data_IF_887180975648
#
_entry.id   IF_887180975648
#
_cell.length_a   1.000
_cell.length_b   1.000
_cell.length_c   1.000
_cell.angle_alpha   90.00
_cell.angle_beta   90.00
_cell.angle_gamma   90.00
#
_symmetry.space_group_name_H-M   'P 1'
#
loop_
_entity.id
_entity.type
_entity.pdbx_description
1 polymer ?
#
# COMPACT_ATOMS: atom_id res chain seq x y z
N UNK A 1 4.46 -2.24 -12.20
CA UNK A 1 3.92 -0.86 -11.72
C UNK A 1 3.27 -0.17 -12.08
N UNK A 2 1.77 0.50 -11.95
CA UNK A 2 1.36 1.38 -12.87
C UNK A 2 0.96 2.29 -10.92
N UNK A 3 1.00 4.26 -11.09
CA UNK A 3 1.15 4.98 -10.17
C UNK A 3 0.48 5.74 -10.70
N UNK A 4 -0.75 6.66 -10.10
CA UNK A 4 -1.21 7.73 -10.59
C UNK A 4 0.06 9.03 -10.29
N UNK A 5 0.57 9.64 -10.86
CA UNK A 5 1.50 10.59 -10.85
C UNK A 5 1.27 11.88 -11.80
N UNK A 6 0.83 12.89 -10.88
CA UNK A 6 0.52 14.42 -11.33
C UNK A 6 -0.60 14.08 -12.44
N UNK A 7 -1.56 13.73 -11.38
CA UNK A 7 -3.31 13.35 -12.28
C UNK A 7 -2.96 12.30 -14.06
N UNK A 8 -2.09 11.36 -13.83
CA UNK A 8 -1.34 10.75 -15.04
C UNK A 8 -1.11 9.19 -14.29
N UNK A 9 -1.65 8.63 -15.17
CA UNK A 9 -1.67 7.17 -14.70
C UNK A 9 -0.37 6.47 -15.73
N UNK A 10 0.88 6.53 -14.93
CA UNK A 10 2.34 6.06 -15.40
C UNK A 10 2.89 4.90 -14.99
N UNK A 11 3.20 4.21 -15.94
CA UNK A 11 4.13 2.60 -16.24
C UNK A 11 4.99 3.01 -15.40
N UNK A 12 5.88 2.41 -14.36
CA UNK A 12 7.25 2.32 -14.09
C UNK A 12 7.70 1.91 -14.36
N UNK A 13 9.19 1.60 -14.92
CA UNK A 13 10.14 1.14 -15.51
C UNK A 13 10.66 -0.10 -14.42
N UNK A 14 10.93 -0.90 -14.70
CA UNK A 14 11.99 -1.62 -13.32
C UNK A 14 13.42 -1.39 -13.17
N UNK A 15 13.57 -0.90 -12.22
CA UNK A 15 15.00 -0.63 -11.76
C UNK A 15 16.16 -1.01 -12.78
N UNK A 16 15.96 -2.28 -12.52
CA UNK A 16 17.06 -2.80 -13.60
C UNK A 16 17.01 -2.79 -14.92
N UNK A 17 16.08 -2.92 -15.56
CA UNK A 17 16.33 -2.31 -17.00
C UNK A 17 16.37 -1.07 -17.31
N UNK A 18 15.91 -0.42 -16.31
CA UNK A 18 16.31 1.31 -16.44
C UNK A 18 17.76 1.31 -16.41
N UNK A 19 18.58 0.81 -15.12
CA UNK A 19 20.11 0.57 -14.94
C UNK A 19 20.71 0.16 -16.45
N UNK A 20 20.21 -0.80 -16.85
CA UNK A 20 20.74 -1.47 -18.50
C UNK A 20 20.44 -0.41 -19.34
N UNK A 21 19.61 0.21 -19.54
CA UNK A 21 19.26 1.14 -20.76
C UNK A 21 20.04 2.27 -20.21
N UNK A 22 20.81 2.76 -19.31
CA UNK A 22 21.37 3.98 -19.49
C UNK A 22 22.67 4.04 -18.86
N UNK A 23 23.52 2.81 -18.35
CA UNK A 23 24.30 2.07 -18.35
C UNK A 23 24.78 3.14 -16.79
N UNK A 24 23.95 2.85 -16.39
CA UNK A 24 23.76 2.82 -14.74
C UNK A 24 24.62 1.98 -13.69
N UNK A 25 25.65 2.24 -12.68
CA UNK A 25 25.99 1.32 -11.66
C UNK A 25 24.99 0.33 -10.77
N UNK A 26 25.08 -0.32 -10.50
CA UNK A 26 23.62 -1.14 -9.79
C UNK A 26 23.44 -0.68 -7.92
N UNK A 27 24.25 0.55 -7.95
CA UNK A 27 24.16 1.38 -6.74
C UNK A 27 23.00 2.48 -6.73
N UNK A 28 22.35 2.66 -8.22
CA UNK A 28 21.62 3.82 -8.52
C UNK A 28 20.54 3.47 -8.30
N UNK A 29 19.53 4.23 -6.84
CA UNK A 29 18.38 3.85 -6.66
C UNK A 29 17.70 4.14 -5.51
N UNK A 30 16.79 4.21 -5.26
CA UNK A 30 16.51 4.90 -3.71
C UNK A 30 17.12 5.25 -2.78
N UNK A 31 18.05 3.87 -2.78
CA UNK A 31 19.25 4.16 -1.53
C UNK A 31 20.22 5.05 -1.57
N UNK A 32 20.30 5.33 -3.10
CA UNK A 32 21.82 6.64 -2.89
C UNK A 32 21.15 7.89 -2.87
N UNK A 33 19.94 8.44 -2.65
CA UNK A 33 19.32 9.25 -2.94
C UNK A 33 18.37 9.71 -1.39
N UNK A 34 17.65 8.78 -1.21
CA UNK A 34 17.55 8.46 0.30
C UNK A 34 17.59 7.56 1.16
N UNK A 35 18.33 7.32 1.81
CA UNK A 35 19.00 6.05 2.35
C UNK A 35 18.17 5.75 3.18
N UNK A 36 17.66 4.27 3.63
CA UNK A 36 17.09 4.10 5.02
C UNK A 36 17.91 3.02 5.69
N UNK A 37 17.59 3.46 7.11
CA UNK A 37 18.20 2.73 7.78
C UNK A 37 17.40 1.32 7.91
N UNK A 38 18.09 0.46 7.89
CA UNK A 38 17.10 -0.86 7.95
C UNK A 38 17.61 -1.19 9.46
N UNK A 39 18.58 -1.14 10.05
CA UNK A 39 19.18 -1.92 11.56
C UNK A 39 17.75 -1.60 12.82
N UNK A 40 17.39 -3.06 12.93
CA UNK A 40 16.78 -3.22 13.69
C UNK A 40 14.93 -3.23 12.98
N UNK A 41 14.89 -3.39 11.96
CA UNK A 41 13.38 -3.36 11.45
C UNK A 41 12.71 -5.10 11.49
N UNK A 42 11.89 -5.17 11.61
CA UNK A 42 11.46 -6.38 11.68
C UNK A 42 11.48 -6.99 10.37
N UNK A 43 11.95 -8.61 10.49
CA UNK A 43 12.04 -9.14 8.95
C UNK A 43 10.78 -10.55 8.88
N UNK A 44 10.07 -10.07 8.07
CA UNK A 44 8.55 -10.41 7.76
C UNK A 44 8.95 -11.64 7.49
N UNK A 45 10.33 -12.33 6.70
CA UNK A 45 10.23 -13.60 6.45
C UNK A 45 10.50 -14.30 8.04
N UNK A 46 10.70 -13.92 9.12
CA UNK A 46 10.36 -14.65 10.74
C UNK A 46 9.18 -15.11 10.30
N UNK A 47 8.36 -13.45 10.52
CA UNK A 47 6.86 -14.03 10.77
C UNK A 47 6.20 -14.71 9.83
N UNK A 48 6.44 -14.62 8.50
CA UNK A 48 6.20 -16.15 7.75
C UNK A 48 6.55 -16.96 8.39
N UNK A 49 7.84 -17.56 8.59
CA UNK A 49 8.27 -18.46 9.45
C UNK A 49 7.37 -19.10 10.41
N UNK A 50 7.13 -18.00 11.16
CA UNK A 50 6.71 -18.15 12.62
C UNK A 50 4.86 -18.91 12.54
N UNK A 51 4.08 -18.61 11.14
CA UNK A 51 2.56 -18.21 10.90
C UNK A 51 2.08 -16.97 11.78
N UNK A 52 2.85 -16.11 12.18
CA UNK A 52 2.41 -15.08 13.62
C UNK A 52 1.22 -13.97 12.81
N UNK A 53 1.64 -13.96 11.21
CA UNK A 53 0.68 -12.82 10.31
C UNK A 53 -0.41 -13.72 9.79
N UNK A 54 -0.63 -15.03 9.69
CA UNK A 54 -1.33 -16.13 9.23
C UNK A 54 -2.09 -16.19 10.41
N UNK A 55 -1.91 -16.29 11.59
CA UNK A 55 -2.80 -15.97 12.77
C UNK A 55 -3.72 -14.95 12.70
N UNK A 56 -3.15 -13.50 12.96
CA UNK A 56 -3.30 -12.36 12.49
C UNK A 56 -4.50 -12.21 11.36
N UNK A 57 -4.37 -13.08 10.15
CA UNK A 57 -5.35 -12.57 9.56
C UNK A 57 -6.46 -13.63 9.84
N UNK A 58 -6.34 -14.85 10.77
CA UNK A 58 -7.46 -16.01 10.68
C UNK A 58 -8.63 -15.10 11.83
N UNK A 59 -7.62 -14.36 13.15
CA UNK A 59 -8.38 -13.78 14.38
C UNK A 59 -9.02 -12.74 13.84
N UNK A 60 -8.43 -11.76 12.58
CA UNK A 60 -9.30 -10.74 12.25
C UNK A 60 -10.68 -10.88 11.62
N UNK A 61 -10.07 -12.00 10.96
CA UNK A 61 -11.20 -12.21 10.06
C UNK A 61 -12.33 -13.11 10.99
N UNK A 62 -12.15 -13.62 12.06
CA UNK A 62 -13.08 -14.44 12.89
C UNK A 62 -14.10 -13.62 13.94
N UNK A 63 -13.53 -12.23 13.77
CA UNK A 63 -14.00 -10.83 14.33
C UNK A 63 -14.97 -10.35 13.24
N UNK A 64 -15.04 -10.30 11.99
CA UNK A 64 -15.48 -9.48 10.68
C UNK A 64 -16.82 -10.30 10.79
N UNK A 65 -17.79 -9.32 11.23
CA UNK A 65 -19.08 -9.17 11.52
C UNK A 65 -19.48 -10.13 9.27
N UNK A 66 -20.29 -10.58 9.48
CA UNK A 66 -21.01 -10.88 8.59
C UNK A 66 -22.40 -10.00 7.83
N UNK A 67 -22.27 -9.69 6.48
CA UNK A 67 -23.63 -9.64 6.12
C UNK A 67 -24.27 -8.26 6.65
N UNK A 68 -23.46 -7.43 6.87
CA UNK A 68 -24.02 -5.76 7.78
C UNK A 68 -24.18 -5.13 6.45
N UNK A 69 -25.35 -3.99 6.70
CA UNK A 69 -25.37 -2.64 5.46
C UNK A 69 -24.59 -2.56 5.57
N UNK A 70 -24.45 -1.48 4.67
CA UNK A 70 -23.46 -0.58 4.05
C UNK A 70 -23.27 1.02 5.81
N UNK A 71 -23.91 1.51 5.84
CA UNK A 71 -24.53 2.32 7.07
C UNK A 71 -24.12 1.86 8.06
N UNK A 72 -24.15 0.55 8.20
CA UNK A 72 -23.36 -0.16 9.70
C UNK A 72 -22.05 -0.23 9.50
N UNK A 73 -21.17 0.15 8.59
CA UNK A 73 -19.85 -0.45 8.07
C UNK A 73 -18.51 0.13 8.81
N UNK A 74 -19.10 1.53 8.99
CA UNK A 74 -17.83 2.43 9.29
C UNK A 74 -17.69 2.20 10.91
N UNK A 75 -18.68 1.88 11.79
CA UNK A 75 -18.88 1.43 12.90
C UNK A 75 -18.17 0.47 13.51
N UNK A 76 -18.92 -0.73 12.60
CA UNK A 76 -18.00 -2.16 12.56
C UNK A 76 -16.16 -2.01 12.35
N UNK A 77 -15.39 -1.26 10.80
CA UNK A 77 -14.39 -1.18 10.90
C UNK A 77 -13.28 -0.27 11.87
N UNK A 78 -14.29 0.46 12.60
CA UNK A 78 -13.55 1.23 13.84
C UNK A 78 -13.25 0.25 14.66
N UNK A 79 -14.46 -0.36 15.31
CA UNK A 79 -14.20 -1.41 16.03
C UNK A 79 -12.56 -3.20 15.57
N UNK A 80 -12.90 -3.06 14.40
CA UNK A 80 -12.02 -4.25 13.61
C UNK A 80 -10.52 -3.30 13.65
N UNK A 81 -10.18 -2.31 13.16
CA UNK A 81 -9.37 -1.41 13.34
C UNK A 81 -8.81 -1.53 15.12
N UNK A 82 -9.06 -1.51 15.79
CA UNK A 82 -8.60 -1.09 17.16
C UNK A 82 -8.63 -2.50 17.61
N UNK A 83 -9.14 -3.92 17.00
CA UNK A 83 -8.85 -5.14 17.61
C UNK A 83 -7.24 -5.99 16.35
N UNK A 84 -7.42 -5.12 15.53
CA UNK A 84 -6.39 -5.50 14.73
C UNK A 84 -5.10 -5.02 15.16
N UNK A 85 -5.18 -3.54 15.63
CA UNK A 85 -4.03 -2.77 16.71
C UNK A 85 -4.20 -4.00 17.59
N UNK A 86 -4.95 -4.03 18.50
CA UNK A 86 -4.09 -4.96 19.58
C UNK A 86 -4.12 -6.52 19.12
N UNK A 87 -4.07 -7.20 18.33
CA UNK A 87 -3.57 -8.23 18.07
C UNK A 87 -2.34 -8.04 17.26
N UNK A 88 -1.96 -7.27 16.79
CA UNK A 88 -0.83 -7.08 15.69
C UNK A 88 0.32 -6.66 17.41
N UNK A 89 -0.09 -5.78 17.75
CA UNK A 89 1.20 -5.86 18.73
C UNK A 89 1.21 -6.74 20.07
N UNK A 90 0.13 -8.01 20.13
CA UNK A 90 0.36 -8.95 20.98
C UNK A 90 1.06 -9.62 20.29
N UNK A 91 0.98 -10.04 18.68
CA UNK A 91 2.13 -11.02 18.17
C UNK A 91 3.20 -10.24 17.75
N UNK A 92 3.34 -9.02 18.02
CA UNK A 92 4.66 -7.82 17.55
C UNK A 92 6.03 -8.90 17.96
N UNK A 93 6.07 -9.67 19.20
CA UNK A 93 6.81 -9.95 19.69
C UNK A 93 7.94 -11.31 18.62
N UNK A 94 7.25 -11.61 17.59
CA UNK A 94 7.42 -12.49 16.61
C UNK A 94 7.66 -11.59 15.28
N UNK A 95 7.41 -10.47 14.88
CA UNK A 95 6.99 -9.77 13.51
C UNK A 95 8.42 -9.13 13.72
N UNK A 96 8.13 -8.01 14.79
CA UNK A 96 9.63 -7.35 15.57
C UNK A 96 9.31 -5.81 14.84
N UNK A 97 7.78 -5.51 14.58
CA UNK A 97 7.78 -3.82 14.28
C UNK A 97 8.31 -3.13 15.00
N UNK A 98 8.80 -1.52 15.05
CA UNK A 98 8.41 -0.86 15.81
C UNK A 98 7.35 0.07 15.85
N UNK A 99 7.05 0.63 17.06
CA UNK A 99 5.45 0.83 17.52
C UNK A 99 5.01 2.15 16.23
N UNK A 100 5.81 3.13 15.79
CA UNK A 100 5.79 3.93 14.44
C UNK A 100 5.16 2.91 13.14
N UNK A 101 5.97 1.68 12.82
CA UNK A 101 5.13 0.80 11.75
C UNK A 101 4.04 0.03 12.11
N UNK A 102 4.03 0.03 13.36
CA UNK A 102 2.59 -0.29 13.63
C UNK A 102 1.13 0.44 13.55
N UNK A 103 1.86 1.60 14.38
CA UNK A 103 0.67 2.83 13.44
C UNK A 103 0.58 2.95 12.52
N UNK A 104 1.58 2.72 11.14
CA UNK A 104 1.19 2.88 10.09
C UNK A 104 0.44 1.43 9.77
N UNK A 105 0.53 0.63 10.07
CA UNK A 105 -0.29 -0.70 9.57
C UNK A 105 -1.70 -0.39 10.10
N UNK A 106 -2.12 -0.36 11.08
CA UNK A 106 -3.24 0.12 11.67
C UNK A 106 -3.59 1.52 11.14
N UNK A 107 -3.23 2.43 10.90
CA UNK A 107 -3.92 4.23 10.14
C UNK A 107 -4.20 3.02 8.85
N UNK A 108 -3.18 2.54 8.29
CA UNK A 108 -3.29 2.08 6.86
C UNK A 108 -4.40 0.89 6.73
N UNK A 109 -4.77 0.18 7.61
CA UNK A 109 -5.95 -0.79 7.69
C UNK A 109 -6.99 -0.24 7.98
N UNK A 110 -7.64 0.70 8.77
CA UNK A 110 -8.65 1.73 9.15
C UNK A 110 -8.79 2.58 7.66
N UNK A 111 -8.22 3.17 7.25
CA UNK A 111 -8.60 4.15 6.22
C UNK A 111 -8.44 3.30 4.73
N UNK A 112 -8.20 2.47 4.26
CA UNK A 112 -8.83 1.25 3.21
C UNK A 112 -9.71 1.52 3.41
N UNK A 113 -10.36 0.54 4.82
CA UNK A 113 -11.78 0.30 4.72
C UNK A 113 -12.64 0.97 4.96
N UNK A 114 -12.64 2.14 5.76
CA UNK A 114 -13.35 3.40 5.59
C UNK A 114 -13.33 3.92 4.19
N UNK A 115 -11.71 4.17 2.76
CA UNK A 115 -12.64 4.43 2.09
C UNK A 115 -13.81 3.71 0.96
N UNK A 116 -13.47 2.22 1.63
CA UNK A 116 -14.48 1.07 1.07
C UNK A 116 -15.84 1.60 1.50
N UNK A 117 -15.93 1.66 2.96
CA UNK A 117 -17.51 2.08 3.62
C UNK A 117 -17.97 3.54 2.92
N UNK A 118 -17.39 4.58 2.55
CA UNK A 118 -17.71 5.77 2.49
C UNK A 118 -18.27 5.40 0.68
N UNK A 119 -17.54 4.92 -0.37
CA UNK A 119 -17.55 4.33 -1.39
C UNK A 119 -19.30 3.34 -1.95
N UNK A 120 -19.56 2.78 -0.58
CA UNK A 120 -20.99 1.71 -0.78
C UNK A 120 -21.92 2.69 0.25
N UNK A 121 -21.56 3.61 1.03
CA UNK A 121 -22.74 4.92 1.27
C UNK A 121 -22.99 5.76 0.23
N UNK A 122 -21.68 5.78 -0.83
CA UNK A 122 -22.02 7.01 -1.54
C UNK A 122 -23.00 6.11 -2.95
N UNK A 123 -22.89 4.74 -3.27
CA UNK A 123 -23.04 4.24 -4.22
C UNK A 123 -24.80 4.07 -4.25
N UNK A 124 -24.85 3.62 -2.74
CA UNK A 124 -26.45 3.50 -2.03
C UNK A 124 -27.01 4.78 -2.43
N UNK A 125 -26.77 6.03 -2.05
CA UNK A 125 -27.55 7.19 -2.08
C UNK A 125 -27.56 7.75 -3.64
N UNK A 126 -26.66 7.28 -4.85
CA UNK A 126 -27.24 7.48 -6.11
C UNK A 126 -27.68 6.20 -6.58
N UNK A 127 -28.37 5.22 -6.10
CA UNK A 127 -28.63 3.91 -6.65
C UNK A 127 -27.61 3.24 -7.30
N UNK A 128 -26.36 3.29 -7.63
CA UNK A 128 -25.30 2.79 -8.22
C UNK A 128 -25.15 1.34 -6.91
N UNK A 129 -24.43 0.25 -7.84
CA UNK A 129 -23.82 -0.86 -7.71
C UNK A 129 -22.77 -0.28 -6.21
N UNK A 130 -22.46 -0.94 -5.04
CA UNK A 130 -21.64 -0.83 -4.85
C UNK A 130 -19.88 -0.94 -5.40
N UNK A 131 -19.29 -0.68 -5.50
CA UNK A 131 -18.40 -0.71 -5.87
C UNK A 131 -17.06 -1.91 -5.27
N UNK A 132 -16.15 -2.88 -6.33
CA UNK A 132 -15.66 -3.75 -5.81
C UNK A 132 -14.44 -3.39 -4.84
N UNK A 133 -14.38 -3.93 -3.92
CA UNK A 133 -13.14 -3.37 -2.74
C UNK A 133 -11.77 -3.19 -3.78
N UNK A 134 -11.36 -3.97 -4.64
CA UNK A 134 -9.97 -4.11 -5.54
C UNK A 134 -9.90 -2.53 -5.95
N UNK A 135 -11.23 -2.20 -6.62
CA UNK A 135 -11.39 -0.64 -7.45
C UNK A 135 -10.80 0.28 -6.25
N UNK A 136 -11.66 0.18 -5.51
CA UNK A 136 -11.20 1.64 -4.15
C UNK A 136 -9.95 1.02 -3.74
N UNK A 137 -9.64 0.25 -3.56
CA UNK A 137 -8.29 -0.05 -3.26
C UNK A 137 -7.26 0.50 -3.48
N UNK A 138 -7.44 -0.03 -5.27
CA UNK A 138 -6.38 0.61 -5.95
C UNK A 138 -6.34 2.14 -6.21
N UNK A 139 -7.79 3.02 -6.06
CA UNK A 139 -8.16 4.37 -5.93
C UNK A 139 -7.48 5.29 -5.00
N UNK A 140 -7.26 4.48 -2.98
CA UNK A 140 -6.92 5.21 -2.19
C UNK A 140 -5.38 5.01 -2.28
N UNK A 141 -4.77 3.64 -2.81
CA UNK A 141 -3.59 2.95 -2.89
C UNK A 141 -3.05 4.45 -4.08
N UNK A 142 -3.16 4.61 -4.76
CA UNK A 142 -2.83 5.44 -5.80
C UNK A 142 -3.14 7.14 -5.07
N UNK A 143 -4.14 7.69 -4.59
CA UNK A 143 -4.37 8.60 -3.77
C UNK A 143 -3.26 8.86 -2.49
N UNK A 144 -2.86 8.38 -2.52
CA UNK A 144 -1.24 8.24 -1.49
C UNK A 144 0.02 8.08 -1.72
N UNK A 145 0.18 8.55 -3.88
CA UNK A 145 1.43 8.58 -4.37
C UNK A 145 1.26 9.78 -4.15
N UNK A 146 2.84 9.96 -3.64
CA UNK A 146 3.37 11.42 -3.25
C UNK A 146 4.94 11.49 -3.62
N UNK A 147 5.20 12.56 -4.66
CA UNK A 147 6.45 12.81 -4.85
C UNK A 147 7.44 13.77 -4.14
N UNK A 148 8.49 13.48 -3.16
CA UNK A 148 9.56 14.30 -2.64
C UNK A 148 9.91 15.27 -3.35
N UNK A 149 9.65 16.44 -2.46
CA UNK A 149 10.12 17.99 -2.42
C UNK A 149 11.69 18.00 -2.93
N UNK A 150 12.39 17.01 -2.11
CA UNK A 150 13.71 17.08 -2.77
C UNK A 150 14.29 16.43 -4.12
N UNK A 151 15.05 17.75 -4.53
CA UNK A 151 15.23 17.26 -5.96
C UNK A 151 17.05 17.43 -5.65
N UNK A 152 17.53 15.85 -5.94
CA UNK A 152 18.76 15.68 -5.85
C UNK A 152 19.59 15.31 -7.34
N UNK A 153 20.73 15.83 -7.04
CA UNK A 153 21.43 15.85 -8.25
C UNK A 153 22.07 14.80 -8.71
N UNK A 154 22.08 14.09 -9.67
CA UNK A 154 23.15 13.04 -9.89
C UNK A 154 24.35 13.03 -11.55
N UNK A 155 25.42 13.64 -11.74
CA UNK A 155 25.62 13.10 -12.68
C UNK A 155 25.83 12.04 -13.58
N UNK A 156 25.83 11.80 -14.57
CA UNK A 156 25.78 10.53 -15.29
C UNK A 156 26.57 11.38 -16.73
N UNK A 157 28.24 10.84 -16.54
CA UNK A 157 29.04 11.25 -17.71
C UNK A 157 29.09 12.64 -17.13
N UNK A 158 28.86 13.81 -18.29
CA UNK A 158 28.93 15.31 -18.24
C UNK A 158 27.71 15.39 -18.35
N UNK A 159 26.19 14.31 -18.34
CA UNK A 159 25.24 15.24 -18.25
C UNK A 159 24.93 14.99 -16.64
N UNK A 160 24.47 16.24 -16.29
CA UNK A 160 23.30 16.28 -14.80
C UNK A 160 21.87 16.18 -14.68
N UNK A 161 21.62 14.97 -14.16
CA UNK A 161 20.23 14.91 -13.68
C UNK A 161 19.16 15.14 -12.45
N UNK A 162 18.61 15.19 -12.40
CA UNK A 162 17.64 15.25 -11.23
C UNK A 162 16.66 14.27 -11.05
N UNK A 163 17.26 14.15 -9.86
CA UNK A 163 16.19 12.98 -9.34
C UNK A 163 15.26 12.97 -7.51
N UNK A 164 14.09 13.20 -7.98
CA UNK A 164 13.26 12.67 -6.80
C UNK A 164 12.23 11.20 -6.26
N UNK A 165 12.43 11.25 -5.23
CA UNK A 165 12.04 9.57 -4.38
C UNK A 165 10.55 9.78 -4.51
N UNK A 166 9.98 8.37 -5.49
CA UNK A 166 8.48 8.78 -5.24
C UNK A 166 7.86 7.52 -4.12
N UNK A 167 6.98 8.34 -3.38
CA UNK A 167 6.14 7.17 -1.95
C UNK A 167 4.90 6.96 -2.24
N UNK A 168 4.28 6.27 -1.79
CA UNK A 168 3.09 5.43 -1.50
C UNK A 168 2.71 5.75 0.10
N UNK A 169 1.87 4.87 0.28
CA UNK A 169 1.39 4.65 1.81
C UNK A 169 1.91 3.87 2.43
N UNK A 170 2.68 3.00 1.46
CA UNK A 170 3.65 1.96 2.36
C UNK A 170 5.25 2.14 2.23
N UNK A 171 5.69 3.18 1.70
CA UNK A 171 6.70 4.02 2.00
C UNK A 171 7.57 4.68 0.30
N UNK A 172 8.83 4.60 0.50
CA UNK A 172 9.41 4.71 -0.93
C UNK A 172 9.27 3.37 -1.91
N UNK A 173 8.93 3.73 -3.14
CA UNK A 173 8.54 2.46 -4.44
C UNK A 173 9.30 2.78 -5.46
N UNK A 174 10.44 3.90 -5.96
CA UNK A 174 10.47 4.66 -6.92
C UNK A 174 11.59 5.72 -6.94
N UNK A 175 12.07 6.23 -8.57
CA UNK A 175 12.08 7.47 -8.73
C UNK A 175 11.22 8.34 -9.79
N UNK A 176 11.59 9.61 -9.80
CA UNK A 176 11.35 10.68 -11.39
C UNK A 176 12.87 10.83 -10.97
N UNK A 177 13.01 10.44 -12.67
CA UNK A 177 14.44 10.82 -12.86
C UNK A 177 14.19 11.84 -14.61
N UNK A 178 14.99 12.85 -13.85
CA UNK A 178 14.30 14.22 -14.93
C UNK A 178 15.84 13.76 -15.75
N UNK A 179 16.08 13.63 -16.88
CA UNK A 179 17.47 14.00 -17.53
C UNK A 179 17.07 15.11 -18.59
N UNK A 180 17.94 15.68 -19.60
CA UNK A 180 17.61 16.68 -20.64
C UNK A 180 17.34 16.34 -21.52
N UNK A 181 16.64 14.89 -22.23
CA UNK A 181 15.83 14.44 -23.33
C UNK A 181 14.34 14.12 -22.59
N UNK A 182 14.17 13.38 -21.34
CA UNK A 182 12.82 12.98 -20.91
C UNK A 182 12.58 13.06 -19.16
N UNK A 183 11.54 12.73 -18.98
CA UNK A 183 11.44 12.63 -17.32
C UNK A 183 10.63 11.44 -17.53
N UNK A 184 11.29 10.65 -16.53
CA UNK A 184 11.43 8.72 -16.58
C UNK A 184 10.59 8.30 -15.24
N UNK A 185 10.03 7.30 -14.85
CA UNK A 185 9.58 7.09 -13.98
C UNK A 185 9.49 5.38 -13.74
N UNK A 186 11.08 5.40 -12.42
CA UNK A 186 11.24 3.88 -12.57
C UNK A 186 10.92 3.52 -10.74
N UNK A 187 10.44 2.35 -11.02
CA UNK A 187 10.21 1.42 -9.73
C UNK A 187 11.53 0.84 -9.05
N UNK A 188 11.57 0.96 -7.69
CA UNK A 188 12.78 -0.11 -7.65
C UNK A 188 12.19 -1.25 -6.23
N UNK A 189 11.99 -2.35 -6.98
CA UNK A 189 11.30 -3.29 -6.08
C UNK A 189 12.09 -3.36 -4.34
N UNK A 190 13.42 -3.07 -4.41
CA UNK A 190 14.52 -2.99 -3.56
C UNK A 190 13.02 -2.40 -2.13
N UNK A 191 12.68 -1.49 -1.88
CA UNK A 191 11.93 -0.74 -0.70
C UNK A 191 10.25 -1.46 -1.24
N UNK A 192 9.94 -1.97 -1.96
CA UNK A 192 8.22 -2.75 -1.83
C UNK A 192 8.43 -2.51 -0.50
N UNK A 193 7.52 -2.44 0.37
CA UNK A 193 7.02 -2.70 1.66
C UNK A 193 6.71 -4.09 1.98
N UNK A 194 7.05 -5.18 2.16
CA UNK A 194 7.01 -6.58 2.12
C UNK A 194 5.65 -6.95 2.89
N UNK A 195 4.94 -6.25 3.82
CA UNK A 195 3.66 -6.03 4.31
C UNK A 195 2.37 -5.50 3.08
N UNK A 196 2.63 -4.94 2.88
CA UNK A 196 1.95 -4.63 1.33
C UNK A 196 0.47 -5.85 0.63
N UNK A 197 1.32 -7.05 0.32
CA UNK A 197 0.65 -8.02 -0.06
C UNK A 197 -0.33 -8.47 0.93
N UNK A 198 0.19 -8.92 2.05
CA UNK A 198 -0.33 -9.29 3.41
C UNK A 198 -1.78 -8.55 3.65
N UNK A 199 -0.94 -7.06 3.70
CA UNK A 199 -2.76 -6.11 3.50
C UNK A 199 -3.95 -6.28 3.26
N UNK A 200 -3.14 -6.02 1.59
CA UNK A 200 -4.26 -6.12 0.44
C UNK A 200 -5.25 -7.30 0.84
N UNK A 201 -4.68 -8.33 1.02
CA UNK A 201 -5.30 -9.54 0.98
C UNK A 201 -6.14 -9.82 2.45
N UNK A 202 -5.90 -9.65 3.21
CA UNK A 202 -6.33 -9.05 4.37
C UNK A 202 -7.68 -8.29 4.75
N UNK A 203 -7.43 -7.20 4.13
CA UNK A 203 -8.73 -6.03 3.39
C UNK A 203 -9.52 -6.72 2.73
N UNK A 204 -9.35 -7.37 1.62
CA UNK A 204 -9.89 -7.96 0.79
C UNK A 204 -10.89 -9.22 0.97
N UNK A 205 -10.50 -9.69 2.20
CA UNK A 205 -10.90 -11.07 3.00
C UNK A 205 -12.11 -10.27 3.89
N UNK A 206 -11.35 -8.99 4.30
CA UNK A 206 -12.96 -8.38 5.17
C UNK A 206 -13.93 -7.76 4.41
N UNK A 207 -13.58 -6.72 3.78
CA UNK A 207 -14.06 -6.56 2.60
C UNK A 207 -15.04 -7.47 2.03
N UNK A 208 -14.82 -8.53 1.71
CA UNK A 208 -15.65 -9.79 1.00
C UNK A 208 -16.93 -10.36 1.76
N UNK A 209 -15.76 -10.34 3.46
CA UNK A 209 -16.91 -11.25 4.23
C UNK A 209 -18.43 -9.89 5.09
N UNK A 210 -17.40 -8.80 4.71
CA UNK A 210 -19.03 -8.17 5.07
C UNK A 210 -20.22 -7.50 4.15
N UNK A 211 -19.45 -7.73 2.86
CA UNK A 211 -20.46 -7.44 2.15
C UNK A 211 -21.01 -8.19 1.56
N UNK A 212 -20.91 -9.54 1.92
CA UNK A 212 -21.40 -11.04 1.18
C UNK A 212 -22.76 -11.24 1.17
N UNK A 213 -23.95 -10.66 2.18
CA UNK A 213 -25.12 -9.95 1.38
C UNK A 213 -25.95 -9.42 0.69
N UNK A 214 -24.64 -8.16 -0.02
CA UNK A 214 -25.09 -7.36 -1.26
C UNK A 214 -24.86 -7.92 -2.93
N UNK A 215 -25.17 -9.12 -2.95
CA UNK A 215 -25.23 -9.76 -4.17
C UNK A 215 -26.16 -9.50 -5.31
N UNK A 216 -26.11 -8.59 -5.66
CA UNK A 216 -27.05 -7.81 -6.94
C UNK A 216 -28.31 -9.06 -6.40
N UNK A 217 -29.32 -8.05 -6.05
CA UNK A 217 -30.85 -8.34 -6.71
C UNK A 217 -31.20 -9.01 -7.77
N UNK A 218 -30.89 -10.47 -8.31
CA UNK A 218 -30.99 -10.56 -9.72
C UNK A 218 -32.12 -10.26 -10.06
N UNK A 219 -32.61 -9.25 -10.96
CA UNK A 219 -33.18 -8.56 -11.88
C UNK A 219 -34.18 -9.89 -12.75
N UNK A 220 -35.48 -9.92 -11.69
CA UNK A 220 -36.17 -11.26 -12.06
C UNK A 220 -37.30 -10.22 -13.64
#
# INVERSE_FOLDING_TARGET
>A
MQLMIEGALRTLTPIQAFRTAHNLPSTFGVALFEPKDFSGLGRIDQAARSGALQLLHERVLAQTPTNLPALEWLDAFERLARYFGAELRAINAQIGLREMEIGFAISGFADALNAYAYAAVRAAAEAQPVPSFRSVYAQWYNDSVRISQTRHTYMHGDALWQVQVIYTIYGRVGLVVQTDQARHYVADAQYICPAEGFMSHLLEAVAAKISAAQAPASSA
#
